data_IF_818535612068
#
_entry.id   IF_818535612068
#
_cell.length_a   1.000
_cell.length_b   1.000
_cell.length_c   1.000
_cell.angle_alpha   90.00
_cell.angle_beta   90.00
_cell.angle_gamma   90.00
#
_symmetry.space_group_name_H-M   'P 1'
#
loop_
_entity.id
_entity.type
_entity.pdbx_description
1 polymer ?
#
# COMPACT_ATOMS: atom_id res chain seq x y z
N UNK A 1 11.18 -10.87 -2.39
CA UNK A 1 12.36 -10.29 -1.76
C UNK A 1 11.31 -9.15 -2.29
N UNK A 2 10.80 -7.57 -1.24
CA UNK A 2 10.08 -6.41 -1.78
C UNK A 2 11.32 -5.58 -2.81
N UNK A 3 10.87 -5.09 -3.92
CA UNK A 3 12.07 -4.68 -4.64
C UNK A 3 11.60 -3.32 -5.14
N UNK A 4 10.44 -2.64 -4.61
CA UNK A 4 9.67 -1.75 -5.34
C UNK A 4 8.73 -1.27 -4.36
N UNK A 5 8.57 0.25 -4.35
CA UNK A 5 7.48 0.58 -3.27
C UNK A 5 6.66 1.71 -4.57
N UNK A 6 6.42 0.94 -4.97
CA UNK A 6 6.02 2.06 -7.14
C UNK A 6 4.94 3.02 -6.69
N UNK A 7 3.69 2.79 -5.97
CA UNK A 7 2.60 3.89 -5.48
C UNK A 7 1.92 3.36 -4.56
N UNK A 8 1.87 4.63 -3.34
CA UNK A 8 0.73 4.22 -2.65
C UNK A 8 0.05 5.88 -2.27
N UNK A 9 -1.22 5.23 -2.68
CA UNK A 9 -2.07 6.70 -2.68
C UNK A 9 -3.58 6.48 -1.77
N UNK A 10 -4.05 7.44 -1.58
CA UNK A 10 -5.35 7.58 -0.68
C UNK A 10 -5.41 6.57 0.80
N UNK A 11 -4.16 6.72 1.23
CA UNK A 11 -4.27 6.04 2.31
C UNK A 11 -3.21 6.57 3.24
N UNK A 12 -4.05 6.91 4.50
CA UNK A 12 -3.76 7.69 5.87
C UNK A 12 -2.78 9.09 5.11
N UNK A 13 -1.69 9.45 5.50
CA UNK A 13 -1.10 11.00 5.44
C UNK A 13 -0.10 10.21 3.95
N UNK A 14 -0.17 9.03 3.28
CA UNK A 14 0.40 8.77 2.16
C UNK A 14 -0.92 9.34 0.69
N UNK A 15 -0.94 10.07 0.66
CA UNK A 15 -2.23 10.68 0.12
C UNK A 15 -1.60 10.36 -1.51
N UNK A 16 -0.77 10.70 -2.09
CA UNK A 16 -0.15 10.73 -3.44
C UNK A 16 1.68 10.60 -3.46
N UNK A 17 1.99 9.11 -3.05
CA UNK A 17 3.15 9.05 -2.65
C UNK A 17 3.97 8.12 -3.93
N UNK A 18 4.77 8.55 -4.42
CA UNK A 18 5.43 8.08 -5.41
C UNK A 18 7.26 7.61 -5.58
N UNK A 19 7.21 5.74 -5.41
CA UNK A 19 8.41 5.85 -4.50
C UNK A 19 9.26 4.91 -6.16
N UNK A 20 8.63 5.28 -6.94
CA UNK A 20 8.82 4.45 -9.02
C UNK A 20 10.57 4.84 -8.45
N UNK A 21 11.21 6.16 -8.54
CA UNK A 21 12.43 6.40 -8.13
C UNK A 21 13.33 5.24 -7.78
N UNK A 22 12.72 4.99 -6.06
CA UNK A 22 13.89 4.02 -5.93
C UNK A 22 13.45 2.54 -5.85
N UNK A 23 14.37 2.15 -5.75
CA UNK A 23 14.95 0.49 -5.49
C UNK A 23 14.96 0.16 -4.50
N UNK A 24 14.40 -1.05 -3.90
CA UNK A 24 14.69 -1.16 -2.46
C UNK A 24 16.10 -2.23 -2.62
N UNK A 25 17.29 -2.22 -1.71
CA UNK A 25 18.22 -3.13 -1.56
C UNK A 25 18.10 -4.35 -0.89
N UNK A 26 18.87 -5.18 -0.22
CA UNK A 26 18.95 -6.43 0.75
C UNK A 26 19.18 -5.47 1.98
N UNK A 27 19.00 -4.47 2.12
CA UNK A 27 18.89 -3.59 3.81
C UNK A 27 18.55 -2.35 2.58
N UNK A 28 17.30 -1.77 3.38
CA UNK A 28 16.47 -0.36 2.88
C UNK A 28 16.14 0.42 4.33
N UNK A 29 16.69 1.88 4.54
CA UNK A 29 16.29 2.94 5.65
C UNK A 29 15.53 3.52 5.09
N UNK A 30 14.13 3.82 5.65
CA UNK A 30 12.93 4.45 5.25
C UNK A 30 12.56 5.73 6.36
N UNK A 31 13.39 6.88 6.55
CA UNK A 31 13.07 7.78 7.91
C UNK A 31 12.36 8.87 7.12
N UNK A 32 11.32 9.39 8.08
CA UNK A 32 10.81 10.81 7.99
C UNK A 32 10.71 10.95 9.49
N UNK A 33 10.53 12.48 9.57
CA UNK A 33 9.65 12.96 10.77
C UNK A 33 7.88 12.39 11.48
N UNK A 34 7.92 12.71 12.90
CA UNK A 34 7.02 12.07 13.28
C UNK A 34 5.65 12.44 12.28
N UNK A 35 4.61 11.86 12.37
CA UNK A 35 2.98 12.29 11.69
C UNK A 35 3.53 12.33 9.77
N UNK A 36 4.56 11.32 9.76
CA UNK A 36 4.40 12.10 8.17
C UNK A 36 4.29 10.16 7.78
N UNK A 37 3.80 9.43 7.83
CA UNK A 37 3.38 8.30 7.41
C UNK A 37 3.86 7.18 8.03
N UNK A 38 5.10 6.63 8.32
CA UNK A 38 5.79 5.77 8.38
C UNK A 38 5.07 5.00 9.05
N UNK A 39 4.07 4.79 10.25
CA UNK A 39 3.23 3.79 10.56
C UNK A 39 1.76 3.63 9.78
N UNK A 40 1.90 4.41 8.55
CA UNK A 40 0.79 3.90 7.83
C UNK A 40 1.78 2.41 6.32
N UNK A 41 2.49 3.48 6.04
CA UNK A 41 3.77 2.43 5.49
C UNK A 41 3.77 0.83 6.07
N UNK A 42 4.11 1.04 7.11
CA UNK A 42 4.25 -0.24 7.76
C UNK A 42 3.14 -0.98 7.88
N UNK A 43 2.09 -0.94 7.68
CA UNK A 43 0.26 -1.09 7.87
C UNK A 43 0.64 -1.99 6.09
N UNK A 44 0.64 -1.23 5.49
CA UNK A 44 0.57 -1.53 3.85
C UNK A 44 1.66 -2.64 3.85
N UNK A 45 3.00 -2.60 4.26
CA UNK A 45 4.08 -3.59 4.09
C UNK A 45 3.54 -4.92 5.04
N UNK A 46 2.43 -4.82 6.56
CA UNK A 46 1.92 -5.61 6.92
C UNK A 46 0.51 -6.40 6.37
N UNK A 47 -0.34 -5.71 5.76
CA UNK A 47 -1.33 -5.95 5.36
C UNK A 47 -0.81 -6.73 3.66
N UNK A 48 0.35 -6.56 3.25
CA UNK A 48 0.99 -7.59 2.07
C UNK A 48 1.24 -8.85 3.04
N UNK A 49 1.81 -8.82 3.89
CA UNK A 49 2.88 -10.01 4.42
C UNK A 49 1.64 -10.53 5.22
N UNK A 50 0.39 -10.62 5.91
CA UNK A 50 -0.96 -11.13 6.10
C UNK A 50 -1.92 -11.82 5.14
N UNK A 51 -2.11 -11.26 3.99
CA UNK A 51 -2.97 -11.11 3.23
C UNK A 51 -4.09 -10.42 3.55
N UNK A 52 -3.60 -9.20 4.60
CA UNK A 52 -5.46 -8.35 4.91
C UNK A 52 -5.57 -7.43 4.55
N UNK A 53 -6.49 -7.24 3.72
CA UNK A 53 -7.00 -6.03 3.23
C UNK A 53 -7.65 -4.88 4.21
N UNK A 54 -8.01 -5.50 5.23
CA UNK A 54 -9.07 -4.79 5.82
C UNK A 54 -8.04 -3.68 6.68
N UNK A 55 -6.70 -3.85 7.06
CA UNK A 55 -5.50 -2.52 7.56
C UNK A 55 -5.74 -1.54 6.63
N UNK A 56 -5.20 -2.19 5.17
CA UNK A 56 -5.64 -0.65 4.67
C UNK A 56 -6.91 0.09 4.18
N UNK A 57 -7.66 -0.79 4.02
CA UNK A 57 -9.39 -0.21 4.04
C UNK A 57 -9.82 0.66 5.19
N UNK A 58 -9.33 0.75 6.23
CA UNK A 58 -9.87 0.94 7.72
C UNK A 58 -8.58 2.60 7.58
N UNK A 59 -7.85 2.60 7.22
CA UNK A 59 -6.92 4.02 6.92
C UNK A 59 -7.05 4.27 5.25
N UNK A 60 -8.28 4.55 5.00
CA UNK A 60 -8.36 6.27 4.18
C UNK A 60 -7.88 6.99 4.60
N UNK A 61 -7.44 7.81 3.48
CA UNK A 61 -7.17 9.32 3.93
C UNK A 61 -8.39 10.25 4.34
N UNK A 62 -8.26 10.54 5.33
CA UNK A 62 -9.45 11.87 5.95
C UNK A 62 -9.57 12.80 4.94
N UNK A 63 -10.83 13.50 4.37
CA UNK A 63 -11.01 14.03 3.18
C UNK A 63 -10.17 14.12 2.18
N UNK A 64 -9.39 12.65 1.93
CA UNK A 64 -9.04 12.68 0.58
C UNK A 64 -10.00 12.36 -1.07
N UNK A 65 -9.34 12.60 -2.00
CA UNK A 65 -10.20 12.88 -3.15
C UNK A 65 -9.75 11.54 -3.92
N UNK A 66 -8.48 10.68 -3.69
CA UNK A 66 -8.01 9.96 -4.50
C UNK A 66 -8.45 8.49 -3.87
N UNK A 67 -8.89 7.37 -4.40
CA UNK A 67 -9.54 6.34 -3.65
C UNK A 67 -7.68 5.44 -3.27
N UNK A 68 -8.09 4.65 -2.40
CA UNK A 68 -7.04 3.91 -2.02
C UNK A 68 -6.55 2.97 -3.16
N UNK A 69 -4.71 3.42 -3.50
CA UNK A 69 -4.35 2.21 -4.18
C UNK A 69 -2.67 2.13 -3.83
N UNK A 70 -2.23 0.83 -3.79
CA UNK A 70 -1.04 0.43 -3.13
C UNK A 70 -0.59 -0.72 -4.79
N UNK A 71 0.61 -0.26 -4.93
CA UNK A 71 1.47 -1.23 -6.17
C UNK A 71 2.85 -1.05 -5.69
N UNK A 72 3.00 -2.66 -6.00
CA UNK A 72 4.32 -3.21 -5.21
C UNK A 72 5.35 -4.53 -5.81
N UNK A 73 6.15 -4.34 -6.31
CA UNK A 73 7.01 -5.20 -7.16
C UNK A 73 8.06 -5.99 -6.46
N UNK A 74 8.08 -7.33 -6.37
CA UNK A 74 8.64 -7.92 -5.97
C UNK A 74 9.59 -8.66 -7.32
N UNK A 75 11.32 -8.92 -6.60
CA UNK A 75 12.07 -9.43 -7.78
C UNK A 75 11.96 -10.64 -8.17
N UNK A 76 10.66 -11.23 -8.18
CA UNK A 76 10.03 -12.56 -8.69
C UNK A 76 9.84 -12.05 -10.33
N UNK A 77 9.77 -10.93 -10.50
CA UNK A 77 8.47 -10.34 -10.97
C UNK A 77 7.28 -10.36 -10.63
N UNK A 78 6.75 -10.45 -9.75
CA UNK A 78 5.46 -10.46 -8.74
C UNK A 78 5.21 -9.01 -8.42
N UNK A 79 3.88 -8.86 -9.22
CA UNK A 79 3.45 -7.45 -8.59
C UNK A 79 2.10 -7.35 -7.84
N UNK A 80 2.08 -6.82 -6.47
CA UNK A 80 0.99 -6.80 -5.56
C UNK A 80 0.38 -5.64 -6.00
N UNK A 81 -1.03 -5.61 -6.58
CA UNK A 81 -1.53 -4.37 -6.47
C UNK A 81 -2.83 -4.56 -5.62
N UNK A 82 -3.56 -3.02 -5.11
CA UNK A 82 -4.43 -3.00 -4.31
C UNK A 82 -5.59 -2.27 -5.03
N UNK A 83 -6.01 -1.68 -5.23
CA UNK A 83 -7.30 -0.93 -5.90
C UNK A 83 -8.72 -0.84 -5.28
N UNK A 84 -8.64 0.30 -4.38
CA UNK A 84 -10.67 0.14 -3.63
C UNK A 84 -10.58 1.52 -4.49
N UNK A 85 -11.61 1.24 -5.87
CA UNK A 85 -12.35 2.27 -6.35
C UNK A 85 -13.81 2.16 -5.87
N UNK A 86 -14.23 2.67 -5.01
CA UNK A 86 -15.20 3.25 -4.85
C UNK A 86 -16.20 2.23 -4.78
N UNK A 87 -16.84 1.08 -3.80
CA UNK A 87 -17.69 0.62 -3.63
C UNK A 87 -18.29 0.98 -2.88
N UNK A 88 -19.60 1.69 -3.12
CA UNK A 88 -20.98 1.79 -1.59
C UNK A 88 -21.06 0.69 -0.95
N UNK A 89 -21.48 1.23 -0.21
CA UNK A 89 -22.04 -0.19 1.12
C UNK A 89 -22.71 -1.73 0.82
N UNK A 90 -21.62 -2.32 1.84
CA UNK A 90 -22.21 -4.25 1.20
C UNK A 90 -22.00 -5.12 1.11
N UNK A 91 -20.43 -4.91 -0.18
CA UNK A 91 -19.74 -6.01 -0.02
C UNK A 91 -18.03 -6.08 -0.65
N UNK A 92 -17.82 -7.41 0.24
CA UNK A 92 -16.16 -7.91 0.63
C UNK A 92 -15.61 -7.81 -0.74
N UNK A 93 -14.70 -6.73 -0.85
CA UNK A 93 -14.02 -6.41 -1.94
C UNK A 93 -13.14 -7.53 -2.51
N UNK A 94 -13.40 -7.95 -3.39
CA UNK A 94 -12.31 -8.92 -4.64
C UNK A 94 -10.97 -8.69 -4.88
N UNK A 95 -10.43 -9.18 -3.52
CA UNK A 95 -9.08 -9.37 -2.90
C UNK A 95 -8.21 -10.85 -3.83
N UNK A 96 -9.43 -11.11 -4.73
CA UNK A 96 -9.15 -12.23 -5.40
C UNK A 96 -7.75 -12.98 -6.10
N UNK A 97 -7.08 -11.71 -5.88
CA UNK A 97 -5.37 -12.86 -6.42
C UNK A 97 -4.13 -12.24 -6.00
N UNK A 98 -4.19 -10.71 -5.68
CA UNK A 98 -2.95 -10.05 -5.38
C UNK A 98 -2.53 -9.87 -3.94
N UNK A 99 -2.84 -10.92 -3.09
CA UNK A 99 -1.84 -10.25 -1.74
C UNK A 99 -1.49 -11.25 -1.04
N UNK A 100 -1.48 -12.42 -1.66
CA UNK A 100 -0.44 -13.71 -1.35
C UNK A 100 0.63 -13.82 -2.18
N UNK A 101 2.39 -13.47 -1.47
CA UNK A 101 3.46 -13.67 -1.51
C UNK A 101 4.07 -14.78 -1.20
#
# INVERSE_FOLDING_TARGET
>A
MLERIAEIQGIGLLHDANGKPHTCKKATLIYADNGRGKSTLATVLRSVSTGDTSLITARKTVDGTLPPRVLLYFGSGHKVSFDNEGRGDGEEGDAHEIMRC
#
